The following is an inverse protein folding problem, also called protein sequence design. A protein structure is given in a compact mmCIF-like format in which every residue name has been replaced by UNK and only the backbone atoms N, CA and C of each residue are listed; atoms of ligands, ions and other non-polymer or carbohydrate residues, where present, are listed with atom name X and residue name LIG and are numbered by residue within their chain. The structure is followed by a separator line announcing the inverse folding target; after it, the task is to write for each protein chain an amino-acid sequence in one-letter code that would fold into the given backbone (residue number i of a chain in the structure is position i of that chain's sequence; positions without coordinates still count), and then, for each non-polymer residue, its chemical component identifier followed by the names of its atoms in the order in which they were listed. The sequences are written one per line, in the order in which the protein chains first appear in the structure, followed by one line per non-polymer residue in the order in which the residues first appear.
data_IF_105563689882
#
_entry.id   IF_105563689882
#
_cell.length_a   1.000
_cell.length_b   1.000
_cell.length_c   1.000
_cell.angle_alpha   90.00
_cell.angle_beta   90.00
_cell.angle_gamma   90.00
#
_symmetry.space_group_name_H-M   'P 1'
#
loop_
_entity.id
_entity.type
_entity.pdbx_description
1 polymer ?
#
# COMPACT_ATOMS: atom_id res chain seq x y z
N UNK A 1 32.94 -44.86 -30.71
CA UNK A 1 33.38 -44.42 -28.88
C UNK A 1 32.21 -43.04 -29.07
N UNK A 2 32.20 -43.17 -27.59
CA UNK A 2 31.27 -42.22 -26.61
C UNK A 2 31.47 -40.80 -26.39
N UNK A 3 31.02 -40.41 -26.88
CA UNK A 3 30.57 -39.25 -26.00
C UNK A 3 28.69 -38.00 -25.40
N UNK A 4 28.57 -38.95 -24.89
CA UNK A 4 27.14 -38.29 -24.07
C UNK A 4 27.37 -37.01 -23.65
N UNK A 5 26.64 -35.74 -23.92
CA UNK A 5 26.26 -34.76 -23.28
C UNK A 5 24.86 -34.36 -22.96
N UNK A 6 24.59 -35.02 -22.14
CA UNK A 6 23.02 -34.77 -21.26
C UNK A 6 23.14 -32.88 -20.79
N UNK A 7 22.51 -31.86 -21.72
CA UNK A 7 21.64 -31.08 -21.44
C UNK A 7 20.87 -31.78 -20.56
N UNK A 8 20.76 -31.54 -19.44
CA UNK A 8 19.16 -31.33 -18.26
C UNK A 8 18.72 -30.18 -18.75
N UNK A 9 17.58 -30.04 -19.53
CA UNK A 9 16.34 -29.21 -19.77
C UNK A 9 15.62 -29.15 -18.73
N UNK A 10 16.05 -28.46 -17.93
CA UNK A 10 15.29 -27.72 -16.80
C UNK A 10 13.73 -27.49 -17.31
N UNK A 11 13.16 -28.24 -17.37
CA UNK A 11 11.33 -28.28 -17.47
C UNK A 11 11.20 -27.05 -16.32
N UNK A 12 11.27 -26.10 -16.66
CA UNK A 12 10.23 -24.95 -15.67
C UNK A 12 8.91 -24.87 -16.03
N UNK A 13 8.12 -25.37 -15.42
CA UNK A 13 6.65 -25.93 -15.43
C UNK A 13 6.41 -24.10 -15.48
N UNK A 14 5.11 -23.82 -16.71
CA UNK A 14 4.74 -23.21 -16.43
C UNK A 14 3.26 -23.39 -15.52
N UNK A 15 3.11 -22.26 -14.45
CA UNK A 15 2.37 -22.40 -14.09
C UNK A 15 1.35 -21.35 -14.63
N UNK A 16 0.80 -21.53 -15.34
CA UNK A 16 -0.47 -20.47 -16.31
C UNK A 16 -1.44 -19.99 -14.72
N UNK A 17 -1.41 -19.10 -14.15
CA UNK A 17 -2.43 -18.84 -12.73
C UNK A 17 -3.05 -18.78 -13.90
N UNK A 18 -4.29 -18.57 -14.04
CA UNK A 18 -5.69 -17.79 -14.44
C UNK A 18 -5.99 -17.07 -12.88
N UNK A 19 -7.03 -15.99 -13.44
CA UNK A 19 -7.77 -15.18 -12.74
C UNK A 19 -7.28 -13.91 -12.38
N UNK A 20 -8.61 -13.19 -13.02
CA UNK A 20 -9.24 -12.18 -12.07
C UNK A 20 -8.47 -10.64 -12.10
N UNK A 21 -8.91 -9.53 -12.45
CA UNK A 21 -8.65 -8.35 -11.52
C UNK A 21 -8.01 -7.99 -10.28
N UNK A 22 -6.87 -8.48 -9.68
CA UNK A 22 -6.68 -8.22 -8.39
C UNK A 22 -5.40 -7.32 -8.65
N UNK A 23 -5.89 -5.97 -8.31
CA UNK A 23 -4.87 -4.84 -7.78
C UNK A 23 -3.93 -5.65 -7.08
N UNK A 24 -2.55 -4.72 -7.87
CA UNK A 24 -0.91 -4.93 -7.03
C UNK A 24 -1.39 -5.42 -5.49
N UNK A 25 -0.89 -6.58 -5.01
CA UNK A 25 -0.74 -7.21 -3.86
C UNK A 25 -0.39 -6.30 -3.28
N UNK A 26 -1.30 -5.45 -2.06
CA UNK A 26 -0.75 -4.72 -1.21
C UNK A 26 0.24 -5.23 -0.35
N UNK A 27 1.56 -5.35 -0.50
CA UNK A 27 2.80 -5.74 0.63
C UNK A 27 2.40 -4.90 1.56
N UNK A 28 1.99 -5.83 2.55
CA UNK A 28 1.31 -5.32 3.80
C UNK A 28 2.83 -4.29 4.75
N UNK A 29 3.38 -3.52 3.71
CA UNK A 29 4.41 -2.65 4.30
C UNK A 29 3.72 -1.80 5.43
N UNK A 30 4.06 -1.60 6.63
CA UNK A 30 3.51 -0.20 7.42
C UNK A 30 3.81 1.01 6.47
N UNK A 31 2.56 1.74 6.50
CA UNK A 31 2.41 3.07 6.54
C UNK A 31 2.68 4.16 7.57
N UNK A 32 3.57 4.40 7.11
CA UNK A 32 3.94 6.10 8.51
C UNK A 32 2.84 6.88 7.64
N UNK A 33 2.50 7.41 8.88
CA UNK A 33 1.64 8.60 9.02
C UNK A 33 2.08 9.41 9.86
N UNK A 34 2.46 10.67 9.25
CA UNK A 34 2.75 12.49 10.04
C UNK A 34 1.35 12.99 10.50
N UNK A 35 1.42 13.05 12.10
CA UNK A 35 0.10 13.08 12.23
C UNK A 35 -0.10 14.67 13.42
N UNK A 36 -0.71 15.71 12.86
CA UNK A 36 -1.09 16.67 14.10
C UNK A 36 -2.25 16.52 14.94
N UNK A 37 -1.94 16.65 16.30
CA UNK A 37 -2.53 16.86 17.31
C UNK A 37 -2.69 15.43 17.86
N UNK A 38 -2.14 14.26 17.75
CA UNK A 38 -1.71 12.99 18.41
C UNK A 38 -0.59 12.63 17.70
N UNK A 39 0.25 11.74 18.24
CA UNK A 39 1.38 10.98 17.91
C UNK A 39 1.42 10.44 16.72
N UNK A 40 2.59 10.71 15.72
CA UNK A 40 3.00 9.93 14.36
C UNK A 40 3.03 8.59 14.56
N UNK A 41 2.62 7.75 13.85
CA UNK A 41 2.91 6.36 14.19
C UNK A 41 2.85 5.49 12.93
N UNK A 42 2.54 3.99 12.76
CA UNK A 42 2.57 2.92 11.93
C UNK A 42 1.16 2.63 11.78
N UNK A 43 0.70 2.53 10.19
CA UNK A 43 -0.77 1.76 10.20
C UNK A 43 -0.11 0.68 9.10
N UNK A 44 -1.20 -0.44 8.98
CA UNK A 44 -1.01 -1.63 7.95
C UNK A 44 -2.36 -1.76 7.56
N UNK A 45 -2.16 -2.34 6.08
CA UNK A 45 -3.63 -2.69 5.23
C UNK A 45 -3.73 -4.12 5.63
N UNK A 46 -5.15 -4.50 5.64
CA UNK A 46 -5.06 -5.52 5.31
C UNK A 46 -5.51 -6.62 4.20
N UNK A 47 -5.79 -7.38 4.05
CA UNK A 47 -5.47 -8.28 2.84
C UNK A 47 -6.75 -7.89 2.10
N UNK A 48 -7.79 -6.71 2.57
CA UNK A 48 -9.27 -6.85 1.56
C UNK A 48 -9.37 -5.18 1.65
N UNK A 49 -7.65 -4.49 1.43
CA UNK A 49 -7.31 -2.85 1.01
C UNK A 49 -7.59 -2.20 2.47
N UNK A 50 -8.64 -2.64 3.41
CA UNK A 50 -8.95 -1.96 4.77
C UNK A 50 -8.00 -1.56 5.72
N UNK A 51 -7.58 -0.77 5.58
CA UNK A 51 -6.40 0.21 6.66
C UNK A 51 -6.63 -0.27 8.10
N UNK A 52 -6.19 -0.75 8.95
CA UNK A 52 -6.38 -1.23 10.51
C UNK A 52 -5.71 -0.81 11.56
N UNK A 53 -5.76 -0.69 13.01
CA UNK A 53 -5.04 -0.22 13.90
C UNK A 53 -3.89 -0.27 13.94
N UNK A 54 -3.17 0.67 14.22
CA UNK A 54 -1.58 0.41 14.44
C UNK A 54 -0.70 1.35 15.61
N UNK A 55 0.72 0.60 15.67
CA UNK A 55 1.21 1.37 17.06
C UNK A 55 1.45 2.87 16.67
N UNK A 56 1.44 3.59 17.63
CA UNK A 56 2.30 5.00 17.53
C UNK A 56 3.54 4.68 18.03
N UNK A 57 4.35 5.80 17.54
CA UNK A 57 5.90 5.68 17.35
C UNK A 57 6.31 6.19 18.71
N UNK A 58 5.81 6.90 19.68
CA UNK A 58 6.05 7.52 20.65
C UNK A 58 5.05 6.85 21.72
N UNK A 59 5.01 5.53 22.21
CA UNK A 59 4.24 4.97 23.04
C UNK A 59 3.61 3.95 23.45
N UNK A 60 2.94 2.96 24.20
CA UNK A 60 1.99 1.95 24.23
C UNK A 60 0.75 2.91 23.62
N UNK A 61 0.27 4.10 22.58
CA UNK A 61 -0.96 4.28 22.08
C UNK A 61 -0.97 3.80 20.51
N UNK A 62 -2.11 3.06 20.42
CA UNK A 62 -2.95 2.74 18.93
C UNK A 62 -3.71 3.87 18.38
N UNK A 63 -3.12 4.03 16.93
CA UNK A 63 -4.07 4.73 15.88
C UNK A 63 -5.13 3.75 15.23
N UNK A 64 -6.33 4.09 15.69
CA UNK A 64 -7.36 3.61 15.23
C UNK A 64 -7.86 4.48 13.82
N UNK A 65 -7.74 4.63 12.18
CA UNK A 65 -8.18 5.05 11.18
C UNK A 65 -9.56 4.73 11.51
N UNK A 66 -10.25 6.26 11.16
CA UNK A 66 -11.47 6.17 10.43
C UNK A 66 -12.09 6.92 9.68
N UNK A 67 -11.04 7.54 8.81
CA UNK A 67 -11.23 7.94 6.99
C UNK A 67 -9.86 8.15 7.18
N UNK A 68 -9.90 8.13 5.27
CA UNK A 68 -8.52 8.16 4.53
C UNK A 68 -9.24 9.18 3.32
N UNK A 69 -8.33 9.98 2.13
CA UNK A 69 -8.46 10.33 1.35
C UNK A 69 -7.26 10.48 0.46
N UNK A 70 -6.60 9.38 -0.68
CA UNK A 70 -5.76 9.50 -1.38
C UNK A 70 -5.77 9.85 -2.70
N UNK A 71 -4.36 9.66 -3.36
CA UNK A 71 -4.24 10.18 -4.81
C UNK A 71 -3.73 9.11 -5.16
N UNK A 72 -3.62 8.23 -6.18
CA UNK A 72 -2.34 7.54 -7.17
C UNK A 72 -2.18 7.71 -8.15
N UNK A 73 -0.59 8.17 -8.56
CA UNK A 73 -0.03 8.66 -9.23
C UNK A 73 0.61 8.11 -9.74
N UNK A 74 1.06 7.71 -11.36
CA UNK A 74 1.94 6.72 -12.07
C UNK A 74 2.54 7.40 -13.16
N UNK A 75 3.77 7.42 -13.11
CA UNK A 75 4.89 7.74 -14.55
C UNK A 75 5.47 6.58 -15.25
N UNK A 76 4.86 6.48 -16.52
CA UNK A 76 5.58 5.62 -17.08
C UNK A 76 7.01 5.91 -17.62
N UNK A 77 8.04 5.24 -17.84
CA UNK A 77 9.57 5.01 -18.20
C UNK A 77 9.35 5.95 -19.18
N UNK A 78 9.94 6.85 -19.51
CA UNK A 78 10.50 8.28 -20.57
C UNK A 78 8.83 8.53 -20.82
N UNK A 79 7.78 8.44 -20.09
CA UNK A 79 6.38 9.61 -19.83
C UNK A 79 6.50 10.20 -18.87
N UNK A 80 4.99 11.14 -19.07
CA UNK A 80 5.19 11.88 -17.89
C UNK A 80 4.31 11.47 -16.85
N UNK A 81 4.14 12.05 -15.53
CA UNK A 81 3.46 11.58 -14.74
C UNK A 81 1.72 12.08 -14.38
N UNK A 82 0.95 10.78 -14.35
CA UNK A 82 -0.20 11.19 -14.49
C UNK A 82 -1.03 10.44 -13.45
N UNK A 83 -2.59 11.21 -13.02
CA UNK A 83 -2.90 10.78 -11.97
C UNK A 83 -3.59 9.39 -12.41
N UNK A 84 -3.93 8.28 -11.52
CA UNK A 84 -4.62 6.94 -11.85
C UNK A 84 -6.16 6.40 -11.20
N UNK A 85 -5.60 7.36 -10.31
CA UNK A 85 -6.91 6.89 -9.16
C UNK A 85 -6.76 7.82 -7.76
N UNK A 86 -8.23 8.38 -7.51
CA UNK A 86 -8.68 8.57 -5.90
C UNK A 86 -9.53 7.87 -5.62
N UNK A 87 -9.30 7.71 -4.15
CA UNK A 87 -9.73 6.74 -3.33
C UNK A 87 -9.87 7.43 -2.40
N UNK A 88 -11.29 6.98 -1.54
CA UNK A 88 -11.39 7.42 -0.65
C UNK A 88 -12.07 6.67 0.48
N UNK A 89 -12.12 6.48 1.57
CA UNK A 89 -12.60 5.13 3.21
C UNK A 89 -13.25 6.09 4.43
N UNK A 90 -14.34 5.75 4.42
CA UNK A 90 -14.67 6.44 5.91
C UNK A 90 -16.06 5.48 6.28
N UNK A 91 -15.06 5.43 7.86
CA UNK A 91 -16.43 4.95 8.86
C UNK A 91 -16.89 6.11 10.15
N UNK A 92 -17.41 5.65 10.47
CA UNK A 92 -17.67 6.96 11.58
C UNK A 92 -16.18 6.88 12.62
N UNK A 93 -16.12 7.74 13.17
CA UNK A 93 -15.37 7.96 14.19
C UNK A 93 -15.13 6.87 15.48
N UNK A 94 -14.59 6.62 16.30
CA UNK A 94 -14.72 6.02 17.83
C UNK A 94 -15.47 7.54 18.74
N UNK A 95 -16.68 6.70 19.10
CA UNK A 95 -17.12 8.00 20.41
C UNK A 95 -16.51 7.74 21.77
N UNK A 96 -15.78 7.31 21.89
CA UNK A 96 -15.34 7.13 23.23
C UNK A 96 -14.25 8.33 23.93
N UNK A 97 -14.35 9.41 23.52
CA UNK A 97 -13.90 10.46 23.69
C UNK A 97 -11.93 10.70 23.66
N UNK A 98 -11.83 9.61 22.78
CA UNK A 98 -10.41 9.59 22.50
C UNK A 98 -9.28 10.91 21.50
N UNK A 99 -8.52 11.34 21.84
CA UNK A 99 -8.01 12.42 20.84
C UNK A 99 -7.98 11.62 19.30
N UNK A 100 -8.54 12.85 18.36
CA UNK A 100 -8.39 12.67 17.07
C UNK A 100 -7.39 13.89 16.18
N UNK A 101 -7.08 13.29 15.50
CA UNK A 101 -5.83 14.06 14.55
C UNK A 101 -5.91 13.54 13.34
N UNK A 102 -5.73 14.72 12.50
CA UNK A 102 -5.08 14.60 10.94
C UNK A 102 -3.80 14.36 10.55
N UNK A 103 -3.41 13.16 9.71
CA UNK A 103 -2.34 12.72 9.81
C UNK A 103 -2.12 12.93 7.71
N UNK A 104 -0.76 12.86 7.72
CA UNK A 104 -0.28 13.05 5.82
C UNK A 104 0.29 11.59 6.11
N UNK A 105 0.08 11.19 4.90
CA UNK A 105 1.22 9.99 4.41
C UNK A 105 1.50 9.93 3.35
N UNK A 106 2.62 8.86 2.63
CA UNK A 106 2.24 9.17 1.26
C UNK A 106 3.89 8.03 0.80
N UNK A 107 3.95 7.43 -0.10
CA UNK A 107 5.78 6.58 -0.68
C UNK A 107 5.24 6.54 -1.86
N UNK A 108 6.37 6.17 -2.62
CA UNK A 108 6.77 5.71 -4.15
C UNK A 108 7.16 4.22 -4.43
N UNK A 109 6.57 3.42 -5.27
CA UNK A 109 7.01 2.40 -5.41
C UNK A 109 7.10 2.26 -7.12
N UNK A 110 8.22 1.15 -7.06
CA UNK A 110 8.45 1.00 -8.76
C UNK A 110 7.23 -0.24 -9.10
N UNK A 111 6.51 0.09 -10.44
CA UNK A 111 5.69 -0.87 -10.80
C UNK A 111 6.83 -1.43 -12.01
N UNK A 112 6.82 -2.75 -11.83
CA UNK A 112 7.85 -3.53 -13.23
C UNK A 112 6.46 -4.16 -14.25
N UNK A 113 6.93 -4.69 -15.26
CA UNK A 113 6.01 -5.03 -16.60
C UNK A 113 4.56 -5.63 -15.40
N UNK A 114 3.94 -4.47 -15.41
CA UNK A 114 2.75 -4.30 -15.26
C UNK A 114 1.67 -4.51 -16.31
N UNK A 115 0.63 -5.34 -16.65
CA UNK A 115 0.07 -5.58 -18.20
C UNK A 115 -0.81 -4.34 -18.38
N UNK A 116 -1.47 -3.13 -17.52
CA UNK A 116 -2.12 -2.12 -18.10
C UNK A 116 -1.31 -0.88 -17.73
N UNK A 117 -0.45 -0.73 -16.97
CA UNK A 117 0.61 0.12 -16.74
C UNK A 117 2.20 0.42 -16.95
N UNK A 118 2.56 -0.93 -17.60
CA UNK A 118 3.72 -1.39 -17.91
C UNK A 118 4.57 -1.03 -16.68
N UNK A 119 5.68 -0.45 -17.64
CA UNK A 119 7.10 -0.24 -16.22
C UNK A 119 6.99 1.26 -15.64
N UNK A 120 7.32 1.26 -14.48
CA UNK A 120 7.00 3.20 -14.37
C UNK A 120 7.66 3.34 -12.55
N UNK A 121 7.07 4.52 -12.31
CA UNK A 121 7.49 4.74 -10.58
C UNK A 121 5.58 4.94 -10.84
N UNK A 122 5.10 4.46 -9.44
CA UNK A 122 4.12 4.69 -8.84
C UNK A 122 4.23 5.65 -7.55
N UNK A 123 3.43 6.42 -7.24
CA UNK A 123 3.03 7.13 -5.90
C UNK A 123 1.57 7.07 -5.71
N UNK A 124 1.50 7.28 -3.93
CA UNK A 124 0.56 7.67 -3.66
C UNK A 124 0.68 8.99 -2.29
N UNK A 125 -0.51 9.48 -2.01
CA UNK A 125 -0.48 10.87 -1.18
C UNK A 125 -1.43 10.72 -0.93
N UNK A 126 -2.16 11.06 0.70
CA UNK A 126 -3.11 11.20 1.06
C UNK A 126 -2.83 11.56 3.09
N UNK A 127 -4.56 12.20 3.05
CA UNK A 127 -4.81 12.35 4.27
C UNK A 127 -5.55 11.49 4.81
N UNK A 128 -5.21 10.88 6.65
CA UNK A 128 -5.84 9.77 7.26
C UNK A 128 -6.06 10.54 8.72
N UNK A 129 -7.04 10.00 9.08
CA UNK A 129 -7.90 10.73 9.97
C UNK A 129 -8.60 9.57 11.24
N UNK A 130 -7.79 9.74 12.40
CA UNK A 130 -7.19 8.87 13.13
C UNK A 130 -7.52 8.88 14.40
N UNK A 131 -8.02 7.97 15.21
CA UNK A 131 -8.47 8.15 16.64
C UNK A 131 -7.65 7.74 18.03
N UNK A 132 -6.87 8.31 18.52
CA UNK A 132 -5.56 7.53 18.94
C UNK A 132 -6.15 7.01 20.80
N UNK A 133 -5.74 6.42 20.98
CA UNK A 133 -6.12 5.58 22.41
C UNK A 133 -4.81 5.39 23.05
N UNK A 134 -4.12 6.16 24.17
CA UNK A 134 -3.00 5.62 25.05
C UNK A 134 -3.29 5.37 26.04
#
# INVERSE_FOLDING_TARGET
MKRLVCVVLLASSLMAIPVGGAAADPKTEPLWLECTGVPSGWITSNGNGLWTPGLASAGTGVHIPYAFEFELWFTPEGGEEQLVGTESYSKRAPRNGHPHGVCTFGETFQVVDDPELGTGTGRFEGVAWVSYTG
#
